data_IF_589880000666
#
_entry.id   IF_589880000666
#
_cell.length_a   1.000
_cell.length_b   1.000
_cell.length_c   1.000
_cell.angle_alpha   90.00
_cell.angle_beta   90.00
_cell.angle_gamma   90.00
#
_symmetry.space_group_name_H-M   'P 1'
#
loop_
_entity.id
_entity.type
_entity.pdbx_description
1 polymer ?
#
# COMPACT_ATOMS: atom_id res chain seq x y z
N UNK A 1 -7.59 6.90 -8.77
CA UNK A 1 -7.55 5.43 -9.53
C UNK A 1 -8.23 4.98 -10.67
N UNK A 2 -7.75 5.48 -11.89
CA UNK A 2 -8.64 4.96 -13.10
C UNK A 2 -9.48 3.52 -12.60
N UNK A 3 -10.81 3.16 -12.76
CA UNK A 3 -11.82 2.43 -12.61
C UNK A 3 -11.33 0.96 -12.96
N UNK A 4 -11.08 0.70 -14.14
CA UNK A 4 -10.38 -0.67 -14.92
C UNK A 4 -9.54 -1.20 -14.10
N UNK A 5 -8.42 -0.64 -13.32
CA UNK A 5 -7.45 -1.12 -12.59
C UNK A 5 -8.01 -1.55 -11.55
N UNK A 6 -8.99 -1.81 -10.66
CA UNK A 6 -9.94 -1.70 -9.60
C UNK A 6 -10.27 -2.99 -10.12
N UNK A 7 -11.11 -3.86 -11.32
CA UNK A 7 -11.68 -4.83 -11.70
C UNK A 7 -10.49 -5.55 -12.26
N UNK A 8 -9.06 -5.13 -12.31
CA UNK A 8 -8.03 -6.22 -13.19
C UNK A 8 -7.47 -6.77 -11.69
N UNK A 9 -7.29 -5.69 -10.92
CA UNK A 9 -6.00 -6.04 -9.69
C UNK A 9 -6.78 -7.10 -8.51
N UNK A 10 -5.65 -8.50 -7.98
CA UNK A 10 -6.05 -9.42 -7.37
C UNK A 10 -6.08 -8.58 -5.59
N UNK A 11 -6.10 -7.67 -5.52
CA UNK A 11 -5.95 -7.36 -4.22
C UNK A 11 -5.46 -5.48 -4.11
N UNK A 12 -5.67 -4.92 -2.90
CA UNK A 12 -5.71 -3.49 -2.98
C UNK A 12 -5.18 -3.36 -1.49
N UNK A 13 -3.98 -2.18 -1.20
CA UNK A 13 -3.33 -2.07 -0.04
C UNK A 13 -3.59 -0.36 0.17
N UNK A 14 -3.84 -0.62 1.15
CA UNK A 14 -3.83 1.37 2.11
C UNK A 14 -2.91 1.46 2.81
N UNK A 15 -2.15 2.41 2.95
CA UNK A 15 -0.85 2.49 3.36
C UNK A 15 -1.29 4.58 3.66
N UNK A 16 -0.76 4.77 4.99
CA UNK A 16 -0.57 5.92 5.64
C UNK A 16 0.79 6.02 6.06
N UNK A 17 1.62 6.82 5.65
CA UNK A 17 2.87 7.50 6.12
C UNK A 17 3.41 8.60 6.69
N UNK A 18 4.13 8.48 7.41
CA UNK A 18 4.31 10.13 7.57
C UNK A 18 6.08 9.67 7.73
N UNK A 19 7.13 10.84 7.00
CA UNK A 19 8.29 11.11 6.35
C UNK A 19 8.73 12.78 7.23
N UNK A 20 9.80 12.11 7.87
CA UNK A 20 10.59 13.68 8.17
C UNK A 20 11.79 13.39 8.34
N UNK A 21 13.20 14.39 8.07
CA UNK A 21 14.29 14.55 8.28
C UNK A 21 15.25 15.66 8.09
N UNK A 22 16.14 16.06 8.68
CA UNK A 22 16.99 16.55 9.23
C UNK A 22 18.45 16.14 8.43
N UNK A 23 19.07 15.70 7.87
CA UNK A 23 20.58 14.89 7.09
C UNK A 23 20.02 13.07 7.59
N UNK A 24 19.23 13.29 8.40
CA UNK A 24 18.52 11.70 9.29
C UNK A 24 17.06 11.80 8.60
N UNK A 25 16.72 10.84 7.64
CA UNK A 25 15.46 10.22 7.30
C UNK A 25 14.66 9.43 8.23
N UNK A 26 13.56 9.46 8.43
CA UNK A 26 12.84 8.40 9.27
C UNK A 26 11.65 8.54 8.95
N UNK A 27 10.79 7.49 8.67
CA UNK A 27 9.03 7.29 7.79
C UNK A 27 9.09 5.65 8.55
N UNK A 28 7.47 5.99 8.96
CA UNK A 28 6.99 5.50 9.42
C UNK A 28 5.47 5.36 9.52
N UNK A 29 5.13 4.37 8.63
CA UNK A 29 3.76 4.38 8.36
C UNK A 29 2.70 2.71 8.35
N UNK A 30 1.79 2.72 8.61
CA UNK A 30 1.04 1.74 8.65
C UNK A 30 -0.36 1.37 7.77
N UNK A 31 -0.83 0.31 7.62
CA UNK A 31 -1.57 -0.26 6.20
C UNK A 31 -2.65 -1.29 6.95
N UNK A 32 -3.38 -1.27 5.76
CA UNK A 32 -3.72 -3.07 5.65
C UNK A 32 -3.94 -3.23 3.93
N UNK A 33 -4.13 -4.56 3.82
CA UNK A 33 -4.32 -5.30 2.50
C UNK A 33 -5.22 -5.80 2.26
N UNK A 34 -6.69 -5.89 1.53
CA UNK A 34 -7.67 -6.47 0.97
C UNK A 34 -7.16 -7.18 -0.30
N UNK A 35 -7.09 -8.55 -0.44
CA UNK A 35 -7.19 -9.36 -1.46
C UNK A 35 -9.28 -9.33 -2.23
N UNK A 36 -9.04 -10.12 -3.32
CA UNK A 36 -10.24 -9.97 -4.14
C UNK A 36 -10.46 -11.07 -3.63
N UNK A 37 -11.52 -11.75 -3.36
CA UNK A 37 -11.95 -12.92 -3.37
C UNK A 37 -12.95 -12.97 -4.96
N UNK A 38 -12.75 -14.82 -5.05
CA UNK A 38 -13.66 -14.97 -6.76
C UNK A 38 -14.93 -14.72 -6.01
N UNK A 39 -16.02 -14.67 -7.31
CA UNK A 39 -17.16 -14.05 -7.41
C UNK A 39 -17.98 -15.16 -6.52
N UNK A 40 -18.80 -14.70 -5.73
CA UNK A 40 -19.95 -15.33 -5.20
C UNK A 40 -21.11 -15.80 -6.36
N UNK A 41 -21.99 -16.86 -5.71
CA UNK A 41 -22.73 -17.30 -6.73
C UNK A 41 -23.67 -15.95 -7.35
N UNK A 42 -23.44 -14.94 -6.72
CA UNK A 42 -24.34 -13.96 -6.89
C UNK A 42 -23.24 -12.99 -8.12
N UNK A 43 -22.02 -13.32 -8.74
CA UNK A 43 -21.23 -12.28 -9.44
C UNK A 43 -21.11 -10.63 -8.98
N UNK A 44 -20.92 -10.98 -7.49
CA UNK A 44 -20.41 -9.94 -7.16
C UNK A 44 -18.63 -9.93 -6.30
N UNK A 45 -17.99 -9.63 -6.55
CA UNK A 45 -16.24 -9.97 -6.46
C UNK A 45 -16.64 -9.33 -4.80
N UNK A 46 -16.27 -10.51 -3.76
CA UNK A 46 -15.84 -10.56 -2.58
C UNK A 46 -14.23 -9.96 -2.16
N UNK A 47 -14.40 -8.95 -1.12
CA UNK A 47 -12.68 -9.05 -0.45
C UNK A 47 -12.99 -9.76 0.85
N UNK A 48 -11.26 -9.94 1.29
CA UNK A 48 -10.99 -10.95 1.93
C UNK A 48 -11.31 -9.51 3.48
N UNK A 49 -10.88 -10.16 4.46
CA UNK A 49 -10.90 -9.61 6.03
C UNK A 49 -9.11 -8.84 5.69
N UNK A 50 -9.10 -7.58 6.43
CA UNK A 50 -7.71 -6.90 6.10
C UNK A 50 -6.34 -7.54 6.94
N UNK A 51 -5.38 -7.80 6.17
CA UNK A 51 -4.26 -7.70 7.29
C UNK A 51 -3.51 -6.35 7.11
N UNK A 52 -3.53 -6.24 8.47
CA UNK A 52 -2.48 -5.22 8.76
C UNK A 52 -1.14 -4.80 9.04
N UNK A 53 -0.31 -4.26 8.66
CA UNK A 53 1.14 -4.17 8.16
C UNK A 53 1.92 -3.15 8.78
N UNK A 54 2.76 -2.47 9.53
CA UNK A 54 4.03 -1.74 9.17
C UNK A 54 5.15 -1.62 8.08
N UNK A 55 5.35 0.07 8.17
CA UNK A 55 6.26 -0.01 6.87
C UNK A 55 7.13 1.36 7.97
N UNK A 56 8.53 0.85 8.45
CA UNK A 56 9.57 1.40 8.59
C UNK A 56 10.77 2.02 7.64
N UNK A 57 10.67 3.26 7.47
CA UNK A 57 12.24 3.24 6.90
C UNK A 57 12.70 4.51 7.39
N UNK A 58 13.90 4.24 7.07
CA UNK A 58 15.05 4.97 8.12
C UNK A 58 16.34 5.47 6.78
N UNK A 59 16.75 6.22 7.00
CA UNK A 59 17.90 7.10 5.91
C UNK A 59 18.44 7.76 6.15
N UNK A 60 20.02 7.50 5.67
CA UNK A 60 20.92 9.29 5.61
C UNK A 60 21.31 9.60 4.51
N UNK A 61 21.47 11.14 4.74
CA UNK A 61 21.22 11.72 3.49
C UNK A 61 20.66 13.23 3.67
N UNK A 62 21.32 14.17 2.61
CA UNK A 62 20.30 15.26 2.75
C UNK A 62 19.02 15.35 2.97
N UNK A 63 18.34 14.98 3.91
CA UNK A 63 17.11 15.85 3.96
C UNK A 63 16.55 16.80 4.56
N UNK A 64 15.30 17.44 4.14
CA UNK A 64 15.03 18.99 5.74
C UNK A 64 13.70 18.82 4.95
N UNK A 65 12.60 19.04 6.04
CA UNK A 65 11.23 18.53 6.07
C UNK A 65 10.45 17.96 6.49
N UNK A 66 9.21 17.62 6.06
CA UNK A 66 8.13 16.53 6.92
C UNK A 66 6.73 16.52 5.60
N UNK A 67 6.68 15.68 5.49
CA UNK A 67 5.70 14.79 4.58
C UNK A 67 4.76 14.31 4.83
N UNK A 68 3.36 14.01 4.88
CA UNK A 68 2.38 12.87 5.70
C UNK A 68 2.01 12.15 4.11
N UNK A 69 2.30 11.19 3.66
CA UNK A 69 1.75 10.53 2.50
C UNK A 69 0.75 9.60 2.74
N UNK A 70 -0.20 9.31 1.87
CA UNK A 70 -1.54 9.01 1.44
C UNK A 70 -1.47 7.77 0.47
N UNK A 71 -1.34 6.50 0.21
CA UNK A 71 -1.41 5.86 -0.62
C UNK A 71 -2.07 4.20 -0.93
N UNK A 72 -2.60 4.53 -1.91
CA UNK A 72 -3.25 3.21 -2.48
C UNK A 72 -2.52 2.32 -3.64
N UNK A 73 -2.36 1.21 -3.15
CA UNK A 73 -1.50 0.29 -4.20
C UNK A 73 -2.65 -0.83 -4.65
N UNK A 74 -2.43 -0.85 -6.22
CA UNK A 74 -3.35 -2.10 -7.06
C UNK A 74 -2.57 -3.02 -7.17
N UNK A 75 -2.58 -4.12 -6.37
CA UNK A 75 -1.59 -5.27 -6.59
C UNK A 75 -2.20 -6.48 -7.91
N UNK A 76 -1.97 -6.51 -8.75
CA UNK A 76 -1.99 -7.36 -9.86
C UNK A 76 -2.10 -8.88 -9.92
N UNK A 77 -1.06 -8.94 -9.11
CA UNK A 77 -0.74 -10.66 -8.86
C UNK A 77 -0.87 -11.08 -7.19
N UNK A 78 -1.64 -12.52 -6.72
CA UNK A 78 -1.68 -12.91 -5.70
C UNK A 78 -0.11 -13.12 -4.80
N UNK A 79 0.87 -12.82 -5.42
CA UNK A 79 2.37 -13.17 -5.25
C UNK A 79 2.25 -11.83 -4.25
N UNK A 80 1.92 -10.35 -4.86
CA UNK A 80 2.06 -8.99 -4.41
C UNK A 80 1.32 -9.11 -3.54
N UNK A 81 0.17 -9.66 -3.43
CA UNK A 81 -0.45 -9.54 -1.94
C UNK A 81 -0.16 -10.48 -0.90
N UNK A 82 0.49 -11.95 -1.07
CA UNK A 82 1.22 -12.56 -0.04
C UNK A 82 2.27 -12.08 0.58
N UNK A 83 3.20 -11.48 -0.55
CA UNK A 83 4.44 -10.34 0.15
C UNK A 83 4.23 -9.77 1.55
N UNK A 84 2.89 -9.00 1.66
CA UNK A 84 2.69 -7.97 2.71
C UNK A 84 2.32 -9.16 3.94
N UNK A 85 2.12 -10.62 3.61
CA UNK A 85 1.85 -11.41 5.38
C UNK A 85 3.70 -12.05 5.84
N UNK A 86 4.19 -11.38 5.15
CA UNK A 86 5.67 -11.55 5.21
C UNK A 86 6.60 -10.24 5.69
N UNK A 87 7.65 -10.70 6.55
CA UNK A 87 8.67 -9.90 7.09
C UNK A 87 9.75 -9.71 5.52
N UNK A 88 9.84 -8.00 4.65
CA UNK A 88 10.81 -8.19 3.80
C UNK A 88 11.35 -6.60 4.10
N UNK A 89 12.68 -6.43 3.93
CA UNK A 89 13.79 -5.72 3.48
C UNK A 89 14.28 -5.44 2.67
N UNK A 90 14.13 -4.01 2.47
CA UNK A 90 14.89 -3.45 1.10
C UNK A 90 15.50 -2.18 1.37
N UNK A 91 16.57 -2.61 0.76
CA UNK A 91 17.16 -1.03 0.78
C UNK A 91 17.62 -0.37 -0.69
N UNK A 92 17.47 1.26 -0.93
CA UNK A 92 18.19 1.36 -1.94
C UNK A 92 17.97 3.27 -1.46
N UNK A 93 17.40 4.00 -2.52
CA UNK A 93 17.87 5.42 -2.45
C UNK A 93 16.84 6.80 -2.61
N UNK A 94 16.24 7.46 -2.06
CA UNK A 94 15.66 8.44 -1.94
C UNK A 94 16.01 9.71 -2.55
N UNK A 95 15.22 10.16 -3.72
CA UNK A 95 15.50 11.32 -4.27
C UNK A 95 13.64 11.89 -4.61
N UNK A 96 14.20 13.23 -3.87
CA UNK A 96 12.64 13.74 -4.24
C UNK A 96 12.53 15.16 -3.65
N UNK A 97 11.68 16.56 -4.04
CA UNK A 97 11.81 17.74 -3.76
C UNK A 97 10.25 17.93 -4.08
N UNK A 98 9.49 17.97 -2.98
CA UNK A 98 7.49 17.93 -2.92
C UNK A 98 7.03 19.29 -2.34
N UNK A 99 6.99 20.19 -3.18
CA UNK A 99 5.81 21.24 -2.50
C UNK A 99 4.53 21.41 -2.30
N UNK A 100 3.85 21.52 -1.05
CA UNK A 100 2.26 21.37 -1.16
C UNK A 100 1.33 22.18 -2.03
N UNK A 101 1.75 22.78 -3.14
CA UNK A 101 0.72 23.05 -4.16
C UNK A 101 1.56 22.22 -5.33
N UNK A 102 1.30 21.22 -5.67
CA UNK A 102 1.38 20.65 -6.86
C UNK A 102 2.17 20.09 -7.35
N UNK A 103 2.08 18.63 -7.33
CA UNK A 103 3.10 17.72 -8.30
C UNK A 103 4.69 18.28 -8.12
N UNK A 104 5.66 17.74 -7.73
CA UNK A 104 6.68 16.86 -8.61
C UNK A 104 7.40 15.36 -8.14
N UNK A 105 7.80 14.60 -9.65
CA UNK A 105 8.50 13.56 -8.93
C UNK A 105 9.88 13.52 -7.83
N UNK A 106 9.27 12.66 -7.39
CA UNK A 106 10.30 12.30 -6.17
C UNK A 106 10.51 10.33 -5.76
N UNK A 107 11.44 10.02 -6.29
CA UNK A 107 10.98 8.16 -6.80
C UNK A 107 12.35 7.59 -6.52
N UNK A 108 12.61 6.92 -5.82
CA UNK A 108 13.71 5.89 -5.73
C UNK A 108 13.61 4.81 -4.81
N UNK A 109 14.61 3.29 -5.07
CA UNK A 109 14.08 2.48 -5.20
C UNK A 109 14.22 1.77 -4.41
N UNK A 110 13.15 0.90 -3.75
CA UNK A 110 13.14 -0.11 -2.64
C UNK A 110 12.08 0.10 -1.80
N UNK A 111 11.40 -0.99 -2.05
CA UNK A 111 9.74 -1.39 -1.87
C UNK A 111 8.38 -0.36 -1.35
N UNK A 112 8.43 0.84 -1.73
CA UNK A 112 7.91 1.51 -1.62
C UNK A 112 7.84 2.71 -3.16
N UNK A 113 7.59 1.89 -4.09
CA UNK A 113 7.93 2.72 -5.35
C UNK A 113 7.28 4.19 -5.63
N UNK A 114 7.48 5.34 -5.60
CA UNK A 114 7.69 6.14 -6.42
C UNK A 114 6.16 7.12 -6.41
N UNK A 115 6.39 8.54 -6.19
CA UNK A 115 5.53 9.57 -5.95
C UNK A 115 4.86 9.80 -7.07
N UNK A 116 3.67 10.20 -7.09
CA UNK A 116 2.93 11.18 -7.86
C UNK A 116 2.91 11.00 -9.57
N UNK A 117 3.14 9.78 -9.90
CA UNK A 117 2.28 9.83 -11.22
C UNK A 117 2.42 8.14 -11.64
N UNK A 118 1.64 7.44 -11.36
CA UNK A 118 1.21 6.44 -11.81
C UNK A 118 2.03 5.29 -11.89
N UNK A 119 2.72 4.66 -10.77
CA UNK A 119 3.90 4.14 -11.03
C UNK A 119 3.40 2.35 -11.70
N UNK A 120 4.11 1.64 -12.94
CA UNK A 120 4.14 0.50 -13.08
C UNK A 120 5.41 -0.12 -12.49
N UNK A 121 5.53 -0.80 -11.55
CA UNK A 121 6.71 -1.95 -11.39
C UNK A 121 6.31 -2.88 -12.10
N UNK A 122 7.05 -2.93 -13.22
CA UNK A 122 6.79 -3.58 -14.26
C UNK A 122 8.31 -5.05 -14.12
N UNK A 123 8.28 -5.91 -12.57
CA UNK A 123 8.73 -7.24 -13.14
C UNK A 123 7.86 -7.90 -13.50
N UNK A 124 8.01 -8.80 -14.95
CA UNK A 124 7.08 -8.77 -15.62
C UNK A 124 5.74 -9.45 -15.70
N UNK A 125 5.83 -9.97 -13.99
CA UNK A 125 4.64 -11.14 -13.68
C UNK A 125 4.01 -10.36 -12.97
N UNK A 126 4.37 -9.23 -12.27
CA UNK A 126 3.59 -8.66 -10.84
C UNK A 126 3.66 -7.21 -10.69
N UNK A 127 3.00 -6.63 -11.46
CA UNK A 127 2.31 -5.45 -11.43
C UNK A 127 1.77 -4.77 -10.35
N UNK A 128 2.16 -3.39 -9.88
CA UNK A 128 1.77 -2.75 -8.53
C UNK A 128 1.52 -1.65 -9.25
N UNK A 129 0.42 -1.03 -8.86
CA UNK A 129 -0.42 0.65 -9.47
C UNK A 129 -0.17 1.25 -8.37
N UNK A 130 0.06 2.29 -7.88
CA UNK A 130 0.19 2.83 -6.71
C UNK A 130 -0.53 4.60 -7.50
N UNK A 131 -1.22 4.80 -6.41
CA UNK A 131 -1.61 6.11 -6.48
C UNK A 131 -1.73 6.70 -4.79
N UNK A 132 -0.61 7.57 -4.94
CA UNK A 132 -0.36 8.17 -3.62
C UNK A 132 -0.59 9.62 -3.66
N UNK A 133 -1.26 10.67 -2.54
CA UNK A 133 -1.34 11.66 -2.07
C UNK A 133 -0.84 12.43 -0.67
N UNK A 134 0.59 12.82 -1.27
CA UNK A 134 1.47 13.46 -0.24
C UNK A 134 0.94 14.73 0.18
N UNK A 135 1.22 15.35 1.37
CA UNK A 135 0.96 16.88 2.16
C UNK A 135 2.06 17.56 2.79
N UNK A 136 2.54 17.58 2.61
CA UNK A 136 4.00 18.72 3.55
C UNK A 136 4.91 19.21 2.18
N UNK A 137 6.17 19.41 3.07
CA UNK A 137 7.55 19.77 2.31
C UNK A 137 8.48 18.77 2.56
N UNK A 138 8.88 17.73 1.96
CA UNK A 138 10.22 17.13 2.36
C UNK A 138 11.17 17.85 1.04
N UNK A 139 11.97 17.63 1.25
CA UNK A 139 13.51 18.03 0.10
C UNK A 139 14.33 16.36 0.75
N UNK A 140 14.40 15.85 -0.50
CA UNK A 140 15.10 14.36 0.19
C UNK A 140 16.40 14.14 -0.87
N UNK A 141 17.35 13.88 -0.52
CA UNK A 141 18.71 13.21 -0.92
C UNK A 141 19.16 11.68 -0.35
N UNK A 142 18.68 10.95 -0.20
CA UNK A 142 19.36 9.36 0.98
C UNK A 142 19.61 8.62 0.39
N UNK A 143 19.96 7.73 1.13
CA UNK A 143 20.22 6.03 0.73
C UNK A 143 19.15 5.62 1.96
N UNK A 144 18.20 4.83 1.63
CA UNK A 144 17.08 4.47 2.39
C UNK A 144 17.10 2.74 2.97
N UNK A 145 16.97 1.98 4.07
CA UNK A 145 16.51 1.08 4.28
C UNK A 145 14.93 0.85 4.65
N UNK A 146 14.27 -0.29 4.15
CA UNK A 146 13.01 -0.02 4.10
C UNK A 146 12.58 -1.25 4.77
N UNK A 147 11.92 -1.61 6.23
CA UNK A 147 11.38 -2.57 6.52
C UNK A 147 9.45 -2.82 6.67
N UNK A 148 9.02 -3.80 5.94
CA UNK A 148 7.94 -3.71 5.87
C UNK A 148 7.58 -5.23 6.76
N UNK A 149 6.97 -5.39 7.90
CA UNK A 149 6.55 -6.32 8.69
C UNK A 149 5.09 -6.11 8.85
N UNK A 150 4.65 -7.50 8.73
CA UNK A 150 3.12 -7.69 9.10
C UNK A 150 2.47 -7.39 10.98
N UNK A 151 1.78 -6.37 11.09
CA UNK A 151 1.59 -6.00 12.44
C UNK A 151 0.91 -7.05 13.25
N UNK A 152 1.95 -8.05 13.63
CA UNK A 152 1.35 -9.29 14.49
C UNK A 152 0.21 -9.14 15.76
N UNK A 153 0.70 -7.85 16.68
CA UNK A 153 -0.44 -7.69 17.78
C UNK A 153 -1.30 -7.08 17.11
N UNK A 154 -1.59 -6.36 16.15
CA UNK A 154 -3.06 -6.05 15.59
C UNK A 154 -4.27 -7.47 15.13
N UNK A 155 -2.86 -7.95 13.88
CA UNK A 155 -3.69 -9.22 13.50
C UNK A 155 -3.81 -10.36 14.44
N UNK A 156 -2.90 -10.57 15.58
CA UNK A 156 -3.68 -11.81 16.63
C UNK A 156 -4.63 -11.30 17.65
N UNK A 157 -4.64 -9.17 17.70
CA UNK A 157 -5.81 -9.10 18.18
C UNK A 157 -7.66 -9.28 17.23
N UNK A 158 -7.29 -9.33 16.13
CA UNK A 158 -8.63 -9.30 15.52
C UNK A 158 -8.67 -10.67 14.99
N UNK A 159 -8.03 -11.28 14.63
CA UNK A 159 -8.10 -13.17 14.21
C UNK A 159 -7.22 -14.25 14.78
N UNK A 160 -6.64 -13.85 16.15
CA UNK A 160 -5.70 -14.80 17.10
C UNK A 160 -4.34 -15.72 16.09
N UNK A 161 -4.74 -17.19 16.17
CA UNK A 161 -3.70 -17.39 15.43
C UNK A 161 -3.40 -17.69 13.92
N UNK A 162 -4.49 -17.61 13.70
CA UNK A 162 -5.32 -17.46 11.85
C UNK A 162 -3.93 -16.65 11.37
N UNK A 163 -3.43 -18.26 10.38
CA UNK A 163 -2.70 -17.59 9.31
C UNK A 163 -2.62 -16.31 8.49
N UNK A 164 -2.46 -15.19 8.48
CA UNK A 164 -2.49 -14.41 7.19
C UNK A 164 -3.08 -14.68 6.11
N UNK A 165 -2.08 -15.30 5.46
CA UNK A 165 -2.42 -16.10 3.97
C UNK A 165 -4.04 -16.33 4.21
N UNK A 166 -4.47 -17.21 5.20
CA UNK A 166 -6.54 -17.62 5.52
C UNK A 166 -6.89 -16.76 5.46
N UNK A 167 -6.75 -15.56 6.01
CA UNK A 167 -7.28 -14.05 6.47
C UNK A 167 -7.55 -13.72 4.99
N UNK A 168 -6.28 -13.29 4.44
CA UNK A 168 -6.73 -13.26 2.67
C UNK A 168 -7.01 -13.76 1.85
N UNK A 169 -7.06 -15.25 2.08
CA UNK A 169 -7.93 -16.50 1.06
C UNK A 169 -9.61 -16.56 1.78
N UNK A 170 -10.00 -15.51 2.66
CA UNK A 170 -11.35 -15.72 3.37
C UNK A 170 -11.95 -16.35 3.43
N UNK A 171 -10.48 -16.95 4.83
CA UNK A 171 -11.67 -18.03 5.61
C UNK A 171 -12.04 -17.48 7.12
N UNK A 172 -11.52 -16.26 6.87
CA UNK A 172 -12.20 -15.29 8.40
C UNK A 172 -13.39 -14.39 7.89
N UNK A 173 -14.37 -14.13 7.82
CA UNK A 173 -15.45 -13.20 7.98
C UNK A 173 -15.14 -11.97 8.01
N UNK A 174 -15.28 -10.82 6.98
CA UNK A 174 -15.32 -9.62 6.99
C UNK A 174 -16.24 -8.55 7.93
N UNK A 175 -15.34 -7.66 8.45
CA UNK A 175 -16.44 -6.78 9.61
C UNK A 175 -17.63 -6.30 8.77
N UNK A 176 -18.31 -5.98 9.74
CA UNK A 176 -19.51 -4.97 8.88
C UNK A 176 -19.10 -3.46 9.19
N UNK A 177 -18.16 -3.04 9.50
CA UNK A 177 -17.89 -1.28 9.74
C UNK A 177 -16.74 -0.92 8.14
N UNK A 178 -16.67 -2.09 7.80
CA UNK A 178 -15.78 -2.39 6.28
C UNK A 178 -16.74 -2.24 5.38
N UNK A 179 -17.80 -2.54 5.27
CA UNK A 179 -18.98 -2.65 4.55
C UNK A 179 -19.38 -1.35 3.35
N UNK A 180 -18.98 -0.07 4.43
CA UNK A 180 -18.61 1.42 3.70
C UNK A 180 -17.60 0.89 2.42
N UNK A 181 -16.38 1.15 2.96
CA UNK A 181 -15.15 0.65 2.21
C UNK A 181 -15.01 -0.10 0.93
N UNK A 182 -15.85 -1.43 0.74
CA UNK A 182 -16.23 -2.33 0.23
C UNK A 182 -17.39 -2.23 -0.83
N UNK A 183 -18.43 -1.42 -0.84
CA UNK A 183 -19.29 -0.94 -1.32
C UNK A 183 -18.89 -0.01 -2.38
N UNK A 184 -18.01 1.29 -1.81
CA UNK A 184 -17.02 1.52 -2.44
C UNK A 184 -16.12 1.87 -3.64
N UNK A 185 -15.38 0.16 -3.05
CA UNK A 185 -14.31 -0.23 -4.31
C UNK A 185 -15.74 -0.74 -5.19
N UNK A 186 -16.59 -1.88 -4.77
CA UNK A 186 -17.47 -2.30 -5.33
C UNK A 186 -17.98 -1.04 -6.87
N UNK A 187 -18.55 0.10 -6.12
CA UNK A 187 -19.25 1.07 -7.05
C UNK A 187 -18.01 1.91 -7.87
N UNK A 188 -16.91 2.03 -7.67
CA UNK A 188 -15.82 2.10 -8.25
C UNK A 188 -15.31 1.26 -9.91
N UNK A 189 -15.25 -0.01 -9.11
CA UNK A 189 -15.31 -0.89 -10.07
C UNK A 189 -16.66 -0.78 -11.20
N UNK A 190 -18.01 -1.34 -11.01
CA UNK A 190 -18.87 -0.83 -11.53
C UNK A 190 -18.98 0.28 -12.26
N UNK A 191 -18.55 1.22 -12.37
CA UNK A 191 -18.11 2.45 -12.81
C UNK A 191 -17.25 2.77 -13.96
N UNK A 192 -16.60 1.96 -13.89
CA UNK A 192 -15.46 1.16 -15.16
C UNK A 192 -15.81 0.22 -15.82
N UNK A 193 -17.09 0.04 -16.17
CA UNK A 193 -17.73 -0.66 -17.16
C UNK A 193 -18.88 -0.03 -18.09
N UNK A 194 -19.03 0.88 -17.42
CA UNK A 194 -20.26 1.80 -18.45
C UNK A 194 -19.58 2.94 -18.85
#
# INVERSE_FOLDING_TARGET
>A
MKPGIVNACEGLAFVKAAKGGLGLTLAHGHGFVIRKLDQDRHANSRWSAPVYFKVSQLGLGAAVGYESVESILALMSYHSVVRFTEEHKVMGTDLGLVTTDGAMSGVPAGTFGTSNHMDVQADNEHAVFAYSQAHGLLANLSINGTDTHPDKDMNHKLYGDAPLAEVLGGKVPTFQELTPLYRMISDTGRKALT
#
